data_IF_596341648149
#
_entry.id   IF_596341648149
#
_cell.length_a   1.000
_cell.length_b   1.000
_cell.length_c   1.000
_cell.angle_alpha   90.00
_cell.angle_beta   90.00
_cell.angle_gamma   90.00
#
_symmetry.space_group_name_H-M   'P 1'
#
loop_
_entity.id
_entity.type
_entity.pdbx_description
1 polymer ?
#
# COMPACT_ATOMS: atom_id res chain seq x y z
N UNK A 1 18.20 2.46 22.11
CA UNK A 1 16.98 2.52 22.30
C UNK A 1 16.46 1.00 21.44
N UNK A 2 15.19 0.97 21.90
CA UNK A 2 14.76 -0.20 20.65
C UNK A 2 13.39 -0.13 20.08
N UNK A 3 13.25 0.35 19.25
CA UNK A 3 11.65 0.33 18.01
C UNK A 3 10.99 -1.06 18.54
N UNK A 4 9.93 -1.28 18.82
CA UNK A 4 9.09 -2.07 19.18
C UNK A 4 8.11 -2.50 17.99
N UNK A 5 7.64 -1.92 17.54
CA UNK A 5 6.78 -1.96 16.32
C UNK A 5 6.84 -0.66 15.14
N UNK A 6 6.40 -0.91 14.38
CA UNK A 6 6.72 0.50 13.16
C UNK A 6 4.89 0.38 12.26
N UNK A 7 4.17 1.00 12.13
CA UNK A 7 3.30 0.91 11.79
C UNK A 7 2.65 2.26 10.49
N UNK A 8 2.37 1.53 9.55
CA UNK A 8 2.10 2.83 8.72
C UNK A 8 0.58 3.18 9.24
N UNK A 9 0.36 4.87 9.19
CA UNK A 9 -0.81 5.64 9.46
C UNK A 9 -1.21 6.18 8.12
N UNK A 10 -2.14 6.02 7.73
CA UNK A 10 -2.60 7.10 6.39
C UNK A 10 -3.66 7.73 6.71
N UNK A 11 -3.61 8.60 6.05
CA UNK A 11 -4.42 10.02 6.17
C UNK A 11 -5.40 9.62 4.98
N UNK A 12 -6.68 9.93 5.05
CA UNK A 12 -7.40 9.57 3.92
C UNK A 12 -8.65 10.55 3.74
N UNK A 13 -9.35 10.98 2.68
CA UNK A 13 -10.26 11.73 2.53
C UNK A 13 -11.64 11.38 3.10
N UNK A 14 -11.94 10.06 3.34
CA UNK A 14 -13.03 8.94 3.60
C UNK A 14 -12.43 7.74 4.29
N UNK A 15 -12.50 7.56 5.51
CA UNK A 15 -12.04 6.28 6.12
C UNK A 15 -12.80 5.27 6.49
N UNK A 16 -14.13 5.60 6.27
CA UNK A 16 -14.91 4.54 6.09
C UNK A 16 -15.15 3.94 4.93
N UNK A 17 -14.85 4.70 3.85
CA UNK A 17 -14.76 4.47 2.21
C UNK A 17 -13.91 3.32 2.09
N UNK A 18 -12.57 3.88 2.44
CA UNK A 18 -11.18 3.32 2.51
C UNK A 18 -11.57 2.14 3.11
N UNK A 19 -11.68 1.85 4.35
CA UNK A 19 -11.84 0.47 4.71
C UNK A 19 -12.53 -0.89 3.81
N UNK A 20 -13.83 0.05 3.30
CA UNK A 20 -14.06 -1.17 2.31
C UNK A 20 -13.25 -1.21 1.07
N UNK A 21 -12.44 -0.31 1.13
CA UNK A 21 -11.71 -0.46 -0.78
C UNK A 21 -10.89 -1.63 -0.15
N UNK A 22 -9.88 -1.41 1.05
CA UNK A 22 -9.14 -2.23 1.98
C UNK A 22 -9.65 -3.40 1.88
N UNK A 23 -10.50 -3.74 2.30
CA UNK A 23 -11.11 -5.16 2.39
C UNK A 23 -11.50 -5.73 1.15
N UNK A 24 -12.03 -4.98 0.15
CA UNK A 24 -12.74 -5.82 -1.37
C UNK A 24 -11.07 -6.33 -1.84
N UNK A 25 -10.18 -4.97 -1.74
CA UNK A 25 -8.90 -5.36 -2.99
C UNK A 25 -8.12 -6.22 -2.03
N UNK A 26 -8.09 -6.29 -1.08
CA UNK A 26 -6.90 -6.76 -0.35
C UNK A 26 -6.97 -7.72 1.42
N UNK A 27 -8.85 -8.00 1.41
CA UNK A 27 -8.65 -8.58 2.34
C UNK A 27 -8.59 -7.91 3.42
N UNK A 28 -8.31 -6.89 3.96
CA UNK A 28 -7.88 -6.42 4.84
C UNK A 28 -9.60 -6.58 6.05
N UNK A 29 -9.69 -6.31 7.42
CA UNK A 29 -10.56 -6.26 8.23
C UNK A 29 -10.35 -5.37 9.56
N UNK A 30 -11.46 -4.90 9.51
CA UNK A 30 -11.79 -3.85 10.76
C UNK A 30 -11.16 -4.14 12.13
N UNK A 31 -10.56 -3.77 12.62
CA UNK A 31 -10.28 -4.28 14.08
C UNK A 31 -11.23 -2.99 14.81
N UNK A 32 -10.83 -1.96 14.45
CA UNK A 32 -11.76 -0.98 15.17
C UNK A 32 -11.89 0.23 14.52
N UNK A 33 -12.58 1.53 15.31
CA UNK A 33 -12.46 2.96 14.72
C UNK A 33 -13.82 3.51 15.82
N UNK A 34 -12.97 4.82 16.04
CA UNK A 34 -13.14 5.90 16.65
C UNK A 34 -13.92 6.81 16.04
N UNK A 35 -15.00 7.15 16.42
CA UNK A 35 -15.87 8.21 15.42
C UNK A 35 -16.57 9.57 15.50
N UNK A 36 -15.96 10.55 15.28
CA UNK A 36 -16.34 11.74 16.73
C UNK A 36 -18.02 11.80 16.20
N UNK A 37 -18.70 12.75 17.11
CA UNK A 37 -19.74 12.96 16.50
C UNK A 37 -20.40 13.72 15.29
N UNK A 38 -19.59 14.17 14.77
CA UNK A 38 -19.50 14.49 13.45
C UNK A 38 -19.44 13.83 12.22
N UNK A 39 -19.41 12.33 12.75
CA UNK A 39 -19.12 11.34 11.77
C UNK A 39 -17.84 11.34 11.17
N UNK A 40 -16.57 12.44 11.28
CA UNK A 40 -15.36 11.98 11.06
C UNK A 40 -14.60 11.08 11.95
N UNK A 41 -13.13 9.98 11.15
CA UNK A 41 -13.03 8.84 12.28
C UNK A 41 -11.52 9.28 12.43
N UNK A 42 -11.40 9.40 13.41
CA UNK A 42 -10.16 10.43 14.31
C UNK A 42 -9.10 9.02 13.84
N UNK A 43 -9.60 8.12 14.21
CA UNK A 43 -8.61 6.70 13.84
C UNK A 43 -9.43 5.05 14.16
N UNK A 44 -8.72 4.20 12.87
CA UNK A 44 -9.33 2.89 12.75
C UNK A 44 -8.07 2.26 12.88
N UNK A 45 -8.58 0.88 12.56
CA UNK A 45 -7.44 0.14 12.59
C UNK A 45 -7.63 -1.47 12.17
N UNK A 46 -6.80 -1.45 10.95
CA UNK A 46 -7.34 -2.48 10.26
C UNK A 46 -6.24 -4.20 9.97
N UNK A 47 -6.46 -5.19 10.23
CA UNK A 47 -5.60 -6.31 10.36
C UNK A 47 -5.19 -6.82 8.95
N UNK A 48 -3.89 -6.84 8.24
CA UNK A 48 -3.94 -7.10 7.20
C UNK A 48 -2.84 -8.12 7.07
N UNK A 49 -3.94 -9.74 7.63
CA UNK A 49 -3.24 -11.20 8.40
C UNK A 49 -1.86 -10.88 9.02
N UNK A 50 -2.35 -10.26 9.98
CA UNK A 50 -1.18 -9.99 11.03
C UNK A 50 -0.47 -8.85 11.13
N UNK A 51 -0.18 -8.12 10.35
CA UNK A 51 0.26 -6.95 10.47
C UNK A 51 -1.22 -5.26 10.60
N UNK A 52 -0.86 -4.43 11.05
CA UNK A 52 -2.04 -3.34 11.06
C UNK A 52 -1.40 -2.08 10.07
N UNK A 53 -2.32 -1.79 9.54
CA UNK A 53 -2.68 -0.59 9.08
C UNK A 53 -3.53 0.23 10.35
N UNK A 54 -3.24 1.50 10.24
CA UNK A 54 -3.79 2.79 10.66
C UNK A 54 -4.24 3.41 10.06
N UNK A 55 -5.44 3.90 10.02
CA UNK A 55 -5.45 5.29 8.90
C UNK A 55 -6.86 6.24 9.45
N UNK A 56 -7.06 7.41 9.56
CA UNK A 56 -8.23 8.38 9.74
C UNK A 56 -8.23 9.57 8.60
N UNK A 57 -9.44 9.71 8.97
CA UNK A 57 -9.99 11.34 7.72
C UNK A 57 -9.18 12.09 8.38
N UNK A 58 -9.02 13.22 7.30
CA UNK A 58 -8.23 14.60 7.30
C UNK A 58 -7.92 15.17 8.54
N UNK A 59 -7.22 15.70 9.09
CA UNK A 59 -7.10 16.85 10.15
C UNK A 59 -6.74 17.93 9.47
N UNK A 60 -7.31 18.96 8.51
CA UNK A 60 -6.05 20.23 8.17
C UNK A 60 -6.02 20.96 9.26
N UNK A 61 -6.60 21.30 9.90
CA UNK A 61 -6.61 21.85 11.21
C UNK A 61 -4.96 21.70 12.09
N UNK A 62 -4.75 20.62 11.91
CA UNK A 62 -3.54 20.36 12.35
C UNK A 62 -2.18 20.04 11.45
N UNK A 63 -2.77 19.94 10.09
CA UNK A 63 -1.84 19.92 9.13
C UNK A 63 -1.55 18.79 8.68
N UNK A 64 -2.63 17.91 8.99
CA UNK A 64 -2.72 16.45 8.81
C UNK A 64 -3.71 16.31 7.17
N UNK A 65 -3.31 15.96 6.40
CA UNK A 65 -3.76 15.66 5.14
C UNK A 65 -3.66 14.64 4.05
N UNK A 66 -4.81 13.93 2.72
CA UNK A 66 -4.20 12.83 2.39
C UNK A 66 -3.10 13.19 0.79
N UNK A 67 -2.98 12.61 0.53
CA UNK A 67 -2.42 12.85 -0.83
C UNK A 67 -3.14 13.63 -1.60
N UNK A 68 -2.30 14.29 -2.59
CA UNK A 68 -3.18 15.77 -3.54
C UNK A 68 -3.15 14.80 -4.63
N UNK A 69 -4.28 15.18 -6.09
CA UNK A 69 -4.39 14.57 -7.14
C UNK A 69 -3.23 15.38 -8.18
N UNK A 70 -2.66 14.35 -9.19
CA UNK A 70 -1.57 14.72 -9.51
C UNK A 70 -0.02 15.14 -9.54
N UNK A 71 -0.12 14.41 -7.31
CA UNK A 71 0.93 14.50 -6.91
C UNK A 71 1.74 13.10 -7.04
N UNK A 72 2.94 13.49 -6.78
CA UNK A 72 3.90 11.74 -6.17
C UNK A 72 3.66 11.41 -4.73
N UNK A 73 3.39 10.10 -4.28
CA UNK A 73 3.73 9.91 -2.93
C UNK A 73 5.20 9.51 -2.21
N UNK A 74 5.05 10.12 -1.11
CA UNK A 74 6.78 10.18 -0.60
C UNK A 74 6.72 8.33 -0.49
N UNK A 75 5.77 7.65 0.11
CA UNK A 75 5.54 6.45 0.84
C UNK A 75 4.73 5.55 -0.56
N UNK A 76 5.40 4.31 -0.45
CA UNK A 76 4.50 3.52 -1.10
C UNK A 76 4.71 2.70 0.05
N UNK A 77 3.17 1.50 0.10
CA UNK A 77 3.23 0.57 0.87
C UNK A 77 3.18 -0.60 -0.17
N UNK A 78 4.18 -1.41 0.60
CA UNK A 78 4.47 -2.54 -0.07
C UNK A 78 4.03 -3.77 0.84
N UNK A 79 2.77 -4.73 0.10
CA UNK A 79 2.77 -6.18 0.43
C UNK A 79 2.99 -7.04 -0.18
N UNK A 80 3.44 -8.02 0.54
CA UNK A 80 3.70 -9.74 -0.06
C UNK A 80 2.35 -10.44 0.12
N UNK A 81 1.44 -10.92 -1.08
CA UNK A 81 1.23 -11.85 -1.37
C UNK A 81 1.06 -12.93 -1.91
N UNK A 82 0.08 -14.03 -1.77
CA UNK A 82 0.64 -15.27 -2.60
C UNK A 82 0.33 -15.11 -4.27
N UNK A 83 -0.40 -14.24 -4.98
CA UNK A 83 -0.30 -13.99 -6.09
C UNK A 83 -0.48 -12.73 -7.12
N UNK A 84 0.45 -11.64 -7.12
CA UNK A 84 0.37 -10.36 -7.25
C UNK A 84 -0.26 -10.19 -8.64
N UNK A 85 -0.59 -11.05 -9.59
CA UNK A 85 -1.29 -10.42 -10.51
C UNK A 85 -2.95 -11.09 -9.94
N UNK A 86 -3.30 -11.57 -9.83
CA UNK A 86 -5.05 -11.76 -9.03
C UNK A 86 -4.87 -10.80 -8.14
N UNK A 87 -4.46 -10.23 -7.19
CA UNK A 87 -4.25 -9.11 -5.97
C UNK A 87 -4.42 -7.69 -6.75
N UNK A 88 -3.80 -7.62 -7.67
CA UNK A 88 -3.78 -6.14 -8.71
C UNK A 88 -4.79 -6.19 -9.57
N UNK A 89 -5.22 -7.13 -9.74
CA UNK A 89 -6.85 -7.46 -10.83
C UNK A 89 -7.44 -6.94 -9.84
N UNK A 90 -7.64 -7.84 -8.58
CA UNK A 90 -8.62 -7.07 -7.40
C UNK A 90 -8.66 -5.77 -7.35
N UNK A 91 -7.57 -4.97 -6.75
CA UNK A 91 -7.52 -3.93 -6.68
C UNK A 91 -7.96 -2.82 -7.46
N UNK A 92 -7.92 -2.84 -8.75
CA UNK A 92 -8.32 -2.63 -10.28
C UNK A 92 -9.92 -2.53 -9.79
N UNK A 93 -10.28 -3.85 -9.67
CA UNK A 93 -11.67 -4.02 -9.98
C UNK A 93 -12.10 -3.29 -9.05
N UNK A 94 -11.58 -3.40 -7.80
CA UNK A 94 -12.27 -2.54 -6.47
C UNK A 94 -12.49 -0.95 -6.66
N UNK A 95 -11.30 -0.15 -7.78
CA UNK A 95 -11.62 1.02 -7.76
C UNK A 95 -10.26 1.43 -8.19
N UNK A 96 -8.75 0.69 -7.64
CA UNK A 96 -7.76 1.01 -8.13
C UNK A 96 -7.48 1.45 -9.13
N UNK A 97 -6.80 2.49 -9.66
CA UNK A 97 -5.67 2.74 -10.75
C UNK A 97 -4.06 1.99 -11.15
N UNK A 98 -4.36 1.29 -11.91
CA UNK A 98 -3.38 0.66 -12.64
C UNK A 98 -1.85 1.88 -12.83
N UNK A 99 -0.98 1.53 -12.40
CA UNK A 99 0.50 2.23 -12.35
C UNK A 99 1.33 1.47 -13.27
N UNK A 100 1.61 0.20 -13.12
CA UNK A 100 2.83 -0.89 -13.44
C UNK A 100 2.25 -2.15 -13.28
N UNK A 101 1.98 -3.25 -14.90
CA UNK A 101 1.78 -4.40 -14.38
C UNK A 101 2.35 -4.98 -13.40
N UNK A 102 2.02 -6.36 -13.29
CA UNK A 102 2.80 -7.10 -12.35
C UNK A 102 3.91 -7.76 -13.51
N UNK A 103 5.36 -7.75 -13.19
CA UNK A 103 6.18 -8.31 -13.95
C UNK A 103 7.37 -9.20 -12.99
N UNK A 104 8.38 -9.68 -13.77
CA UNK A 104 9.25 -10.44 -13.13
C UNK A 104 10.08 -9.28 -12.44
N UNK A 105 11.08 -9.14 -11.69
CA UNK A 105 12.01 -8.07 -11.13
C UNK A 105 13.00 -8.44 -11.13
N UNK A 106 14.08 -7.95 -11.33
CA UNK A 106 15.18 -8.37 -11.25
C UNK A 106 15.37 -9.13 -9.83
N UNK A 107 15.43 -8.48 -9.10
CA UNK A 107 15.43 -9.33 -7.18
C UNK A 107 14.67 -10.05 -6.65
N UNK A 108 13.77 -10.79 -7.24
CA UNK A 108 13.53 -12.07 -7.36
C UNK A 108 12.05 -11.70 -6.78
N UNK A 109 11.05 -10.78 -7.43
CA UNK A 109 10.11 -10.71 -6.87
C UNK A 109 8.93 -10.59 -8.08
N UNK A 110 7.76 -10.91 -8.60
CA UNK A 110 6.90 -10.77 -9.39
C UNK A 110 6.03 -9.65 -8.85
N UNK A 111 5.67 -7.95 -9.37
CA UNK A 111 5.33 -7.38 -8.96
C UNK A 111 5.05 -6.01 -9.46
N UNK A 112 3.47 -5.76 -9.10
CA UNK A 112 3.03 -4.46 -10.11
C UNK A 112 3.08 -3.34 -8.75
N UNK A 113 2.43 -2.53 -9.39
CA UNK A 113 1.76 -1.16 -8.83
C UNK A 113 0.61 -0.64 -9.17
N UNK A 114 -0.34 -0.10 -7.86
CA UNK A 114 -1.65 0.21 -7.95
C UNK A 114 -1.63 2.00 -7.09
N UNK A 115 -2.64 2.37 -7.56
CA UNK A 115 -2.74 3.55 -7.14
C UNK A 115 -4.11 3.59 -6.30
N UNK A 116 -4.57 3.72 -4.90
CA UNK A 116 -5.81 3.37 -4.55
C UNK A 116 -6.50 4.65 -4.80
N UNK A 117 -7.83 4.81 -4.60
CA UNK A 117 -8.78 5.81 -4.98
C UNK A 117 -8.41 7.17 -4.12
N UNK A 118 -7.95 6.78 -2.68
CA UNK A 118 -7.71 7.91 -1.58
C UNK A 118 -6.09 8.72 -2.12
N UNK A 119 -5.67 7.82 -3.32
CA UNK A 119 -3.59 8.48 -3.46
C UNK A 119 -3.12 7.77 -2.98
N UNK A 120 -2.85 7.32 -2.27
CA UNK A 120 -1.70 6.16 -1.93
C UNK A 120 -1.43 5.37 -2.94
N UNK A 121 0.07 5.15 -3.17
CA UNK A 121 0.68 4.00 -3.45
C UNK A 121 0.87 2.46 -3.39
N UNK A 122 0.56 1.50 -3.83
CA UNK A 122 0.80 0.56 -3.70
C UNK A 122 1.76 -0.72 -4.04
N UNK A 123 2.59 -1.39 -3.76
CA UNK A 123 3.73 -2.03 -4.37
C UNK A 123 3.19 -3.84 -3.83
N UNK A 124 2.62 -4.22 -5.22
CA UNK A 124 1.72 -5.13 -4.49
C UNK A 124 2.69 -6.64 -5.09
N UNK A 125 3.19 -7.80 -4.33
CA UNK A 125 4.45 -8.87 -5.04
C UNK A 125 4.05 -9.90 -4.02
N UNK A 126 4.59 -11.19 -4.98
CA UNK A 126 5.60 -12.20 -3.99
C UNK A 126 6.44 -13.10 -4.90
N UNK A 127 7.58 -12.97 -3.79
CA UNK A 127 8.54 -14.00 -3.96
C UNK A 127 8.94 -15.23 -5.59
N UNK A 128 9.73 -14.97 -6.44
CA UNK A 128 9.99 -16.35 -7.67
C UNK A 128 11.06 -16.66 -7.65
N UNK A 129 12.42 -15.79 -6.64
CA UNK A 129 13.27 -16.08 -7.01
C UNK A 129 13.88 -15.50 -5.34
N UNK A 130 14.73 -16.44 -4.91
CA UNK A 130 15.60 -16.04 -3.84
C UNK A 130 17.02 -15.62 -4.15
N UNK A 131 17.43 -14.46 -4.19
CA UNK A 131 18.50 -13.53 -4.74
C UNK A 131 19.41 -12.81 -3.71
N UNK A 132 20.35 -13.39 -3.77
CA UNK A 132 21.59 -12.27 -2.79
C UNK A 132 21.35 -11.30 -3.18
N UNK A 133 22.06 -10.03 -2.12
CA UNK A 133 22.07 -8.49 -2.31
C UNK A 133 23.51 -8.18 -2.94
N UNK A 134 24.22 -9.35 -3.54
CA UNK A 134 25.55 -9.60 -4.53
C UNK A 134 25.08 -9.28 -5.68
N UNK A 135 24.30 -10.36 -5.93
CA UNK A 135 23.51 -11.08 -7.44
C UNK A 135 22.66 -10.06 -7.68
N UNK A 136 21.54 -9.01 -6.83
CA UNK A 136 21.05 -8.22 -7.05
C UNK A 136 21.52 -6.53 -7.43
N UNK A 137 23.05 -6.82 -6.78
CA UNK A 137 23.33 -5.32 -7.39
C UNK A 137 24.09 -6.06 -8.62
N UNK A 138 24.32 -7.15 -9.08
CA UNK A 138 24.98 -7.25 -10.48
C UNK A 138 24.13 -7.12 -11.17
N UNK A 139 22.81 -7.15 -11.01
CA UNK A 139 21.53 -7.61 -11.94
C UNK A 139 21.22 -6.38 -12.48
N UNK A 140 21.29 -4.82 -11.32
CA UNK A 140 20.83 -3.95 -10.85
C UNK A 140 21.82 -2.99 -12.04
N UNK A 141 23.17 -3.34 -11.77
CA UNK A 141 24.11 -2.29 -12.74
C UNK A 141 23.95 -2.79 -14.12
N UNK A 142 23.46 -4.23 -14.47
CA UNK A 142 23.53 -4.60 -15.99
C UNK A 142 22.40 -3.56 -16.38
N UNK A 143 21.62 -4.11 -15.55
CA UNK A 143 20.23 -3.68 -16.29
C UNK A 143 20.43 -2.16 -16.55
N UNK A 144 20.72 -0.94 -16.00
CA UNK A 144 20.97 -0.01 -16.20
C UNK A 144 22.42 0.34 -16.67
N UNK A 145 22.84 -0.35 -17.30
CA UNK A 145 23.89 -0.28 -18.66
C UNK A 145 23.47 -0.33 -19.95
N UNK A 146 22.32 -0.84 -20.10
CA UNK A 146 21.26 -1.06 -21.25
C UNK A 146 20.76 -0.10 -21.45
N UNK A 147 21.48 0.37 -23.02
CA UNK A 147 20.84 1.38 -23.94
C UNK A 147 19.12 1.43 -23.75
#
# INVERSE_FOLDING_TARGET
>A
MVVHELFAYLCVPDTARAIEFYAKAFGAREKMRLTEPSGRIGHAELDFGGTTLMLADEFPEYGITGPRPGMGTPVTIHIHVNNADEVVRRAVDAGATLEREPKDEFYGERSGCVRDPFGHRWAIGHSIEKVSPEEMQRRYTEMLAKP
#
